data_IF_681360560399
#
_entry.id   IF_681360560399
#
_cell.length_a   1.000
_cell.length_b   1.000
_cell.length_c   1.000
_cell.angle_alpha   90.00
_cell.angle_beta   90.00
_cell.angle_gamma   90.00
#
_symmetry.space_group_name_H-M   'P 1'
#
loop_
_entity.id
_entity.type
_entity.pdbx_description
1 polymer ?
#
# COMPACT_ATOMS: atom_id res chain seq x y z
N UNK A 1 1.97 20.59 -7.12
CA UNK A 1 3.29 19.97 -6.91
C UNK A 1 3.09 18.30 -7.27
N UNK A 2 4.43 18.21 -7.55
CA UNK A 2 4.69 16.80 -8.18
C UNK A 2 3.92 15.85 -7.46
N UNK A 3 3.21 14.78 -8.18
CA UNK A 3 2.50 12.96 -7.89
C UNK A 3 3.88 12.51 -7.60
N UNK A 4 3.85 12.40 -6.57
CA UNK A 4 4.67 10.65 -5.74
C UNK A 4 3.99 9.41 -6.45
N UNK A 5 4.59 8.61 -7.21
CA UNK A 5 4.40 7.32 -7.39
C UNK A 5 5.40 5.95 -6.68
N UNK A 6 4.65 5.41 -6.07
CA UNK A 6 5.44 4.04 -5.23
C UNK A 6 4.70 3.01 -6.18
N UNK A 7 5.90 1.93 -6.47
CA UNK A 7 5.79 1.25 -7.10
C UNK A 7 6.16 -0.53 -6.54
N UNK A 8 5.04 -1.25 -6.24
CA UNK A 8 5.97 -2.41 -6.02
C UNK A 8 5.02 -3.39 -4.90
N UNK A 9 5.13 -4.00 -4.10
CA UNK A 9 4.15 -4.78 -3.41
C UNK A 9 3.32 -4.51 -2.12
N UNK A 10 1.95 -4.80 -2.36
CA UNK A 10 0.93 -4.33 -1.50
C UNK A 10 0.88 -6.32 -0.72
N UNK A 11 0.22 -6.50 0.38
CA UNK A 11 -0.35 -7.63 0.82
C UNK A 11 -0.85 -7.46 2.17
N UNK A 12 -1.10 -8.82 2.63
CA UNK A 12 -1.89 -8.93 3.77
C UNK A 12 -0.79 -9.41 5.00
N UNK A 13 -0.44 -8.21 6.42
CA UNK A 13 0.10 -8.78 6.96
C UNK A 13 -0.66 -9.57 8.40
N UNK A 14 -0.52 -11.23 8.43
CA UNK A 14 -1.49 -11.67 9.41
C UNK A 14 -0.89 -11.44 10.91
N UNK A 15 -1.40 -10.37 12.15
CA UNK A 15 -1.25 -10.01 12.84
C UNK A 15 -2.10 -11.32 13.95
N UNK A 16 -1.08 -10.86 15.32
CA UNK A 16 -2.71 -11.65 16.30
C UNK A 16 -3.62 -11.11 16.60
N UNK A 17 -3.89 -9.64 16.13
CA UNK A 17 -5.36 -9.13 16.23
C UNK A 17 -6.28 -8.91 15.16
N UNK A 18 -5.79 -9.67 14.17
CA UNK A 18 -6.24 -10.16 12.41
C UNK A 18 -5.63 -9.49 11.56
N UNK A 19 -5.99 -9.29 10.33
CA UNK A 19 -5.17 -9.30 8.74
C UNK A 19 -4.84 -7.52 8.85
N UNK A 20 -3.92 -6.90 8.37
CA UNK A 20 -3.74 -5.64 8.40
C UNK A 20 -3.30 -5.63 6.91
N UNK A 21 -3.54 -4.56 5.73
CA UNK A 21 -2.79 -4.40 4.28
C UNK A 21 -1.52 -3.43 4.73
N UNK A 22 -0.49 -4.25 4.51
CA UNK A 22 0.90 -4.26 4.41
C UNK A 22 1.71 -3.95 2.99
N UNK A 23 3.27 -4.45 3.07
CA UNK A 23 4.00 -3.60 2.08
C UNK A 23 4.47 -2.31 1.88
N UNK A 24 6.10 -2.67 1.36
CA UNK A 24 6.81 -1.57 1.73
C UNK A 24 6.29 -0.22 1.21
N UNK A 25 6.32 -0.78 -0.27
CA UNK A 25 5.92 0.39 -1.40
C UNK A 25 4.35 1.32 -0.80
N UNK A 26 3.58 0.28 -0.35
CA UNK A 26 1.99 0.49 -0.08
C UNK A 26 1.97 1.81 1.32
N UNK A 27 2.87 0.88 2.19
CA UNK A 27 3.52 1.75 3.57
C UNK A 27 3.53 3.10 3.23
N UNK A 28 4.55 3.61 2.45
CA UNK A 28 4.72 4.47 2.10
C UNK A 28 4.47 5.77 1.36
N UNK A 29 3.04 5.23 0.19
CA UNK A 29 2.09 5.58 -0.14
C UNK A 29 1.34 6.06 0.65
N UNK A 30 0.39 5.61 1.76
CA UNK A 30 -0.49 5.36 2.34
C UNK A 30 0.42 6.80 3.71
N UNK A 31 1.65 6.74 4.33
CA UNK A 31 2.12 7.95 4.97
C UNK A 31 2.34 9.18 4.15
N UNK A 32 2.93 8.89 2.84
CA UNK A 32 2.35 10.15 1.81
C UNK A 32 1.24 11.23 1.55
N UNK A 33 0.26 9.95 1.52
CA UNK A 33 -1.10 10.68 1.53
C UNK A 33 -1.72 11.48 2.81
N UNK A 34 -1.24 10.55 4.22
CA UNK A 34 -1.51 11.31 5.79
C UNK A 34 -0.57 12.28 5.67
N UNK A 35 0.27 12.64 5.27
CA UNK A 35 1.34 13.56 5.30
C UNK A 35 0.55 14.80 4.65
N UNK A 36 -0.26 14.62 3.41
CA UNK A 36 -0.60 15.57 2.12
C UNK A 36 -0.19 15.88 1.31
N UNK A 37 0.84 14.63 1.12
CA UNK A 37 1.29 14.62 -0.54
C UNK A 37 0.36 13.96 -1.14
N UNK A 38 0.18 14.39 -2.62
CA UNK A 38 -0.61 13.26 -3.57
C UNK A 38 0.22 12.44 -4.09
N UNK A 39 0.07 10.71 -3.47
CA UNK A 39 0.65 9.70 -3.62
C UNK A 39 0.04 8.78 -4.49
N UNK A 40 0.05 8.19 -4.99
CA UNK A 40 -0.41 6.59 -6.04
C UNK A 40 0.77 5.55 -5.48
N UNK A 41 -0.22 4.23 -5.63
CA UNK A 41 0.51 2.94 -5.47
C UNK A 41 0.06 2.34 -6.83
N UNK A 42 1.18 2.10 -7.18
CA UNK A 42 1.09 0.77 -8.76
C UNK A 42 1.42 -0.38 -7.83
N UNK A 43 0.83 -1.51 -8.29
CA UNK A 43 0.68 -2.89 -7.88
C UNK A 43 0.00 -3.78 -8.64
N UNK A 44 0.27 -5.01 -8.44
CA UNK A 44 -0.45 -6.17 -8.76
C UNK A 44 -1.15 -7.29 -7.60
N UNK A 45 -1.72 -7.41 -7.57
CA UNK A 45 -3.05 -8.69 -7.01
C UNK A 45 -3.06 -9.62 -7.38
N UNK A 46 -3.37 -10.81 -6.63
CA UNK A 46 -3.92 -12.10 -7.25
C UNK A 46 -5.34 -11.78 -7.36
N UNK A 47 -6.20 -12.97 -8.19
CA UNK A 47 -7.68 -12.92 -8.46
C UNK A 47 -7.87 -13.63 -7.56
N UNK A 48 -8.04 -13.62 -6.29
CA UNK A 48 -8.48 -14.55 -4.88
C UNK A 48 -9.50 -13.86 -4.35
N UNK A 49 -9.99 -13.82 -3.12
CA UNK A 49 -11.00 -13.21 -2.11
C UNK A 49 -9.62 -12.91 -1.42
N UNK A 50 -8.42 -11.87 -1.54
CA UNK A 50 -7.08 -11.87 -0.82
C UNK A 50 -6.45 -10.34 -1.83
N UNK A 51 -7.05 -10.98 -2.77
CA UNK A 51 -6.13 -9.88 -4.04
C UNK A 51 -7.52 -8.86 -4.60
#
# INVERSE_FOLDING_TARGET
>A
MPRVVCFGEILWDLLPSGKVAGGAPFNVAVHLRQLGVDSALVSRVGRDALG
#
